data_IF_056715971792
#
_entry.id   IF_056715971792
#
_cell.length_a   1.000
_cell.length_b   1.000
_cell.length_c   1.000
_cell.angle_alpha   90.00
_cell.angle_beta   90.00
_cell.angle_gamma   90.00
#
_symmetry.space_group_name_H-M   'P 1'
#
loop_
_entity.id
_entity.type
_entity.pdbx_description
1 polymer ?
#
# COMPACT_ATOMS: atom_id res chain seq x y z
N UNK A 1 -4.82 8.32 24.22
CA UNK A 1 -4.72 7.88 24.05
C UNK A 1 -4.74 7.28 22.98
N UNK A 2 -4.16 6.79 23.10
CA UNK A 2 -3.77 5.70 22.27
C UNK A 2 -4.99 5.85 21.96
N UNK A 3 -4.86 5.52 20.52
CA UNK A 3 -6.15 5.36 20.23
C UNK A 3 -6.10 4.18 19.63
N UNK A 4 -6.94 2.99 19.15
CA UNK A 4 -6.45 1.80 18.26
C UNK A 4 -6.30 2.14 17.35
N UNK A 5 -6.66 3.38 16.33
CA UNK A 5 -6.06 3.55 15.08
C UNK A 5 -4.58 3.27 14.87
N UNK A 6 -3.61 4.03 15.96
CA UNK A 6 -2.57 3.58 15.61
C UNK A 6 -2.05 2.30 15.81
N UNK A 7 -2.26 1.13 15.78
CA UNK A 7 -2.39 0.21 16.15
C UNK A 7 -2.85 -1.03 14.93
N UNK A 8 -3.54 0.11 14.03
CA UNK A 8 -4.21 -0.50 12.90
C UNK A 8 -3.40 -0.73 11.60
N UNK A 9 -3.39 -2.21 11.14
CA UNK A 9 -2.64 -2.58 9.99
C UNK A 9 -3.38 -2.95 9.05
N UNK A 10 -2.97 -2.53 7.27
CA UNK A 10 -3.47 -2.40 6.64
C UNK A 10 -3.28 -3.73 5.69
N UNK A 11 -3.69 -4.64 5.04
CA UNK A 11 -3.06 -5.82 4.54
C UNK A 11 -3.58 -5.36 3.12
N UNK A 12 -1.85 -5.27 2.44
CA UNK A 12 -1.88 -5.02 1.43
C UNK A 12 -1.26 -6.22 0.43
N UNK A 13 -1.56 -7.36 0.73
CA UNK A 13 -1.65 -8.57 0.06
C UNK A 13 -0.34 -9.00 0.17
N UNK A 14 -0.35 -10.67 0.03
CA UNK A 14 0.58 -11.68 0.23
C UNK A 14 1.55 -11.99 1.93
N UNK A 15 0.43 -11.39 2.34
CA UNK A 15 0.97 -11.11 4.35
C UNK A 15 1.52 -10.09 4.38
N UNK A 16 1.87 -8.75 3.34
CA UNK A 16 2.39 -8.11 3.83
C UNK A 16 1.30 -6.67 4.51
N UNK A 17 1.67 -6.21 5.72
CA UNK A 17 1.01 -5.07 6.28
C UNK A 17 1.73 -4.11 6.40
N UNK A 18 0.59 -2.98 6.57
CA UNK A 18 1.20 -1.68 6.57
C UNK A 18 0.62 -0.45 7.72
N UNK A 19 1.10 0.15 8.47
CA UNK A 19 0.42 0.90 9.54
C UNK A 19 -0.73 1.92 8.98
N UNK A 20 -1.78 1.92 9.67
CA UNK A 20 -2.82 2.70 8.51
C UNK A 20 -2.41 4.36 9.44
N UNK A 21 -1.67 4.38 10.50
CA UNK A 21 -1.19 5.77 11.24
C UNK A 21 -0.02 6.41 10.38
N UNK A 22 0.41 5.57 9.87
CA UNK A 22 1.25 6.49 8.83
C UNK A 22 1.99 6.27 7.79
N UNK A 23 0.37 5.72 7.09
CA UNK A 23 0.16 5.72 5.80
C UNK A 23 0.11 7.57 5.25
N UNK A 24 0.62 8.06 4.07
CA UNK A 24 0.25 8.79 3.91
C UNK A 24 -0.71 9.01 2.31
N UNK A 25 0.05 8.24 1.23
CA UNK A 25 -0.92 8.16 0.16
C UNK A 25 -0.99 6.84 -0.36
N UNK A 26 -2.46 6.56 -1.41
CA UNK A 26 -1.96 5.44 -2.56
C UNK A 26 -2.40 6.12 -3.38
N UNK A 27 -1.45 5.65 -4.49
CA UNK A 27 -1.69 6.20 -5.73
C UNK A 27 -1.20 4.95 -6.76
N UNK A 28 -1.90 5.13 -8.00
CA UNK A 28 -1.69 4.14 -9.14
C UNK A 28 0.06 4.64 -9.57
N UNK A 29 0.37 3.10 -10.15
CA UNK A 29 1.63 3.42 -10.59
C UNK A 29 2.02 4.16 -12.26
N UNK A 30 1.15 4.38 -12.98
CA UNK A 30 0.91 4.86 -14.60
C UNK A 30 1.26 6.16 -14.45
N UNK A 31 1.55 6.93 -13.79
CA UNK A 31 1.84 8.73 -14.22
C UNK A 31 3.46 8.91 -14.70
N UNK A 32 4.06 9.55 -14.80
CA UNK A 32 5.55 9.67 -15.22
C UNK A 32 5.87 10.25 -13.42
N UNK A 33 5.13 10.97 -13.06
CA UNK A 33 5.63 11.64 -11.25
C UNK A 33 5.18 10.44 -10.16
N UNK A 34 4.53 9.49 -10.71
CA UNK A 34 4.85 8.41 -9.55
C UNK A 34 5.91 7.73 -10.06
N UNK A 35 6.30 7.22 -11.23
CA UNK A 35 7.46 6.50 -11.36
C UNK A 35 8.88 7.25 -11.24
N UNK A 36 8.63 8.54 -10.99
CA UNK A 36 9.79 9.14 -10.77
C UNK A 36 9.86 9.08 -9.11
N UNK A 37 9.48 9.22 -8.23
CA UNK A 37 9.25 8.52 -7.25
C UNK A 37 9.70 7.07 -6.69
N UNK A 38 8.88 6.43 -7.38
CA UNK A 38 9.24 5.05 -7.49
C UNK A 38 11.14 4.85 -8.13
N UNK A 39 11.69 5.77 -8.55
CA UNK A 39 12.70 5.30 -8.68
C UNK A 39 13.76 6.48 -7.57
N UNK A 40 13.40 7.57 -7.47
CA UNK A 40 14.41 7.82 -6.79
C UNK A 40 14.44 7.39 -5.26
N UNK A 41 12.73 6.68 -4.48
CA UNK A 41 13.14 5.88 -3.45
C UNK A 41 13.75 4.69 -3.50
N UNK A 42 13.82 3.84 -4.66
CA UNK A 42 14.40 2.86 -5.15
C UNK A 42 16.47 3.35 -5.06
N UNK A 43 16.60 4.57 -5.55
CA UNK A 43 17.94 4.26 -5.14
C UNK A 43 18.24 4.93 -3.89
N UNK A 44 17.12 5.72 -2.75
CA UNK A 44 17.35 5.58 -1.72
C UNK A 44 17.19 4.81 -0.84
N UNK A 45 17.51 3.54 -1.20
CA UNK A 45 17.26 2.49 -0.16
C UNK A 45 15.95 2.38 0.73
N UNK A 46 14.67 3.20 -0.25
CA UNK A 46 13.78 3.02 0.83
C UNK A 46 12.15 2.34 0.40
N UNK A 47 12.61 2.16 -0.97
CA UNK A 47 11.58 1.29 -1.71
C UNK A 47 11.47 -0.23 -1.10
N UNK A 48 10.08 -0.28 -0.98
CA UNK A 48 9.96 -2.20 -0.79
C UNK A 48 8.75 -2.71 -1.51
N UNK A 49 9.28 -3.91 -2.36
CA UNK A 49 8.10 -4.15 -3.12
C UNK A 49 7.87 -5.64 -2.88
N UNK A 50 6.52 -5.39 -2.22
CA UNK A 50 5.44 -6.45 -1.90
C UNK A 50 4.80 -7.17 -2.68
N UNK A 51 5.28 -6.88 -4.24
CA UNK A 51 4.29 -7.25 -4.90
C UNK A 51 4.80 -8.87 -5.36
N UNK A 52 5.80 -9.25 -4.66
CA UNK A 52 6.30 -10.78 -4.83
C UNK A 52 6.31 -11.01 -6.44
N UNK A 53 6.29 -10.18 -7.24
CA UNK A 53 6.90 -10.82 -8.46
C UNK A 53 5.77 -10.30 -9.28
N UNK A 54 4.37 -10.16 -8.57
CA UNK A 54 3.47 -9.86 -9.44
C UNK A 54 3.71 -8.36 -9.55
N UNK A 55 2.69 -7.86 -10.91
CA UNK A 55 2.34 -6.65 -11.54
C UNK A 55 2.10 -5.69 -10.45
N UNK A 56 2.93 -4.78 -10.24
CA UNK A 56 2.07 -3.40 -9.12
C UNK A 56 0.87 -3.07 -9.70
N UNK A 57 0.04 -2.65 -8.96
CA UNK A 57 -1.14 -1.93 -9.11
C UNK A 57 -0.76 -0.87 -8.37
N UNK A 58 -0.68 -0.84 -6.91
CA UNK A 58 -0.76 0.44 -6.38
C UNK A 58 0.55 0.85 -5.86
N UNK A 59 0.74 1.87 -5.30
CA UNK A 59 1.91 2.58 -4.81
C UNK A 59 1.89 3.40 -3.62
N UNK A 60 1.74 2.31 -2.10
CA UNK A 60 1.88 3.42 -1.10
C UNK A 60 3.08 3.75 -0.49
N UNK A 61 2.31 5.63 -0.23
CA UNK A 61 3.51 6.34 0.32
C UNK A 61 3.49 6.55 1.97
N UNK A 62 4.43 6.09 2.45
CA UNK A 62 4.55 6.17 4.04
C UNK A 62 4.81 7.64 4.42
N UNK A 63 4.69 8.09 5.39
CA UNK A 63 4.88 8.86 6.12
C UNK A 63 6.43 9.09 6.53
N UNK A 64 6.98 8.40 6.49
CA UNK A 64 8.24 8.21 6.24
C UNK A 64 9.40 8.53 5.62
N UNK A 65 8.32 8.63 4.34
CA UNK A 65 9.29 8.54 2.43
C UNK A 65 9.43 7.21 2.10
N UNK A 66 9.22 6.22 3.18
CA UNK A 66 9.04 4.88 2.46
C UNK A 66 8.07 4.59 1.21
N UNK A 67 8.15 3.91 0.37
CA UNK A 67 7.32 3.39 -0.79
C UNK A 67 7.49 2.14 -1.04
N UNK A 68 5.95 1.59 -1.09
CA UNK A 68 5.66 -0.02 -0.84
C UNK A 68 4.83 0.16 -2.49
N UNK A 69 5.32 -0.96 -3.14
CA UNK A 69 4.65 -1.53 -4.25
C UNK A 69 4.27 -2.69 -4.04
N UNK A 70 2.68 -2.39 -4.12
CA UNK A 70 1.57 -3.61 -3.63
C UNK A 70 0.71 -4.50 -5.36
N UNK A 71 0.63 -5.49 -5.10
CA UNK A 71 -0.34 -6.04 -6.39
C UNK A 71 -1.52 -5.63 -6.03
N UNK A 72 -2.57 -5.53 -4.79
CA UNK A 72 -3.33 -4.90 -4.64
C UNK A 72 -3.90 -4.06 -5.07
N UNK A 73 -5.10 -4.00 -5.69
CA UNK A 73 -5.95 -2.42 -6.63
C UNK A 73 -5.74 -1.40 -5.75
N UNK A 74 -5.86 -0.24 -5.85
CA UNK A 74 -5.23 1.15 -5.19
C UNK A 74 -6.98 1.06 -4.30
N UNK A 75 -8.01 0.61 -5.04
CA UNK A 75 -9.30 1.18 -4.54
C UNK A 75 -9.45 0.14 -3.25
N UNK A 76 -9.13 -1.36 -3.40
CA UNK A 76 -9.22 -2.43 -2.57
C UNK A 76 -8.33 -2.04 -1.38
N UNK A 77 -7.14 -1.54 -0.83
CA UNK A 77 -6.28 -0.72 -0.22
C UNK A 77 -6.84 0.34 0.42
N UNK A 78 -7.60 1.30 -0.16
CA UNK A 78 -8.03 2.64 0.32
C UNK A 78 -9.48 2.01 0.63
N UNK A 79 -10.03 0.92 0.67
CA UNK A 79 -11.27 0.25 1.28
C UNK A 79 -10.69 -0.24 2.45
N UNK A 80 -9.68 -0.66 2.48
CA UNK A 80 -9.43 -1.31 4.26
C UNK A 80 -8.74 -0.24 5.02
N UNK A 81 -8.24 0.85 4.32
CA UNK A 81 -8.09 1.55 5.41
C UNK A 81 -9.48 2.30 5.73
N UNK A 82 -10.31 2.56 5.26
CA UNK A 82 -11.60 2.74 5.61
C UNK A 82 -12.26 2.05 6.79
N UNK A 83 -11.67 0.70 6.70
CA UNK A 83 -12.33 -0.98 7.66
C UNK A 83 -13.36 -1.07 6.62
N UNK A 84 -13.71 -1.10 5.31
CA UNK A 84 -14.74 -1.67 4.62
C UNK A 84 -14.75 -2.10 4.01
N UNK A 85 -13.23 -2.30 3.54
CA UNK A 85 -12.24 -3.35 2.29
C UNK A 85 -12.65 -5.45 3.26
N UNK A 86 -12.14 -4.87 4.22
CA UNK A 86 -12.34 -5.80 5.40
C UNK A 86 -13.64 -6.90 4.82
N UNK A 87 -14.25 -6.38 4.97
CA UNK A 87 -15.96 -6.66 5.14
C UNK A 87 -16.27 -7.69 3.72
N UNK A 88 -15.76 -7.34 3.04
CA UNK A 88 -16.23 -7.56 1.82
C UNK A 88 -14.91 -8.83 1.40
N UNK A 89 -14.19 -9.15 2.02
CA UNK A 89 -14.20 -10.16 1.75
C UNK A 89 -14.00 -10.69 0.67
N UNK A 90 -13.73 -11.09 0.80
CA UNK A 90 -13.81 -11.78 -0.88
C UNK A 90 -12.79 -11.11 -1.64
N UNK A 91 -13.45 -10.19 -1.92
CA UNK A 91 -12.56 -10.30 -3.39
C UNK A 91 -11.69 -9.69 -3.23
N UNK A 92 -10.68 -9.96 -2.69
CA UNK A 92 -9.80 -9.16 -2.44
C UNK A 92 -8.76 -9.89 -2.74
N UNK A 93 -8.90 -10.96 -2.72
CA UNK A 93 -8.22 -11.67 -3.11
C UNK A 93 -7.69 -11.72 -4.20
N UNK A 94 -7.71 -10.97 -4.43
CA UNK A 94 -7.45 -11.00 -5.57
C UNK A 94 -6.85 -10.70 -6.01
N UNK A 95 -6.17 -10.31 -5.36
CA UNK A 95 -5.06 -10.23 -5.53
C UNK A 95 -4.25 -10.51 -5.66
N UNK A 96 -4.53 -11.11 -5.69
CA UNK A 96 -3.70 -11.59 -5.64
C UNK A 96 -3.35 -12.33 -6.06
#
# INVERSE_FOLDING_TARGET
MQNSDNLRLINIGFGNMVSAAHLLAIVAPDSAPIKRIIQDTRERGQLVDATFGRRTRAVIIMDSGHVILSAVQPETVAGRVGGKGDKQMGGDEDDG
#
